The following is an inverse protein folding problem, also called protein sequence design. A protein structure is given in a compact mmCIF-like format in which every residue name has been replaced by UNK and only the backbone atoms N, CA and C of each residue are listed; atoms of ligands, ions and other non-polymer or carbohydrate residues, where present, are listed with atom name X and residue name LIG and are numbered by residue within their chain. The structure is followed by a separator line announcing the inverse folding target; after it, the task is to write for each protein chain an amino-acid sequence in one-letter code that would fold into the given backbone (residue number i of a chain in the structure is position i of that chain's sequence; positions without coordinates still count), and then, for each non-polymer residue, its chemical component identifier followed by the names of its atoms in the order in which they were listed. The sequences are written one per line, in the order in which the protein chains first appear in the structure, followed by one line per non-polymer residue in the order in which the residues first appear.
data_IF_499728311341
#
_entry.id   IF_499728311341
#
_cell.length_a   1.000
_cell.length_b   1.000
_cell.length_c   1.000
_cell.angle_alpha   90.00
_cell.angle_beta   90.00
_cell.angle_gamma   90.00
#
_symmetry.space_group_name_H-M   'P 1'
#
loop_
_entity.id
_entity.type
_entity.pdbx_description
1 polymer ?
#
# COMPACT_ATOMS: atom_id res chain seq x y z
N UNK A 1 16.18 11.97 -2.28
CA UNK A 1 14.78 12.31 -1.18
C UNK A 1 15.51 12.99 -0.06
N UNK A 2 16.09 12.54 1.13
CA UNK A 2 16.52 13.55 1.90
C UNK A 2 17.55 14.48 2.08
N UNK A 3 18.34 15.11 0.68
CA UNK A 3 18.59 16.24 0.33
C UNK A 3 17.72 17.18 0.49
N UNK A 4 16.69 17.00 -0.25
CA UNK A 4 15.37 17.43 -0.45
C UNK A 4 14.43 18.08 1.19
N UNK A 5 14.31 17.07 2.24
CA UNK A 5 14.33 17.38 3.43
C UNK A 5 14.42 18.62 4.00
N UNK A 6 16.00 18.47 3.72
CA UNK A 6 16.94 19.66 4.66
C UNK A 6 17.24 20.75 3.49
N UNK A 7 16.90 21.33 2.12
CA UNK A 7 16.97 22.07 1.30
C UNK A 7 15.86 22.52 0.67
N UNK A 8 14.72 21.61 0.55
CA UNK A 8 14.00 22.18 0.55
C UNK A 8 13.78 22.03 -1.21
N UNK A 9 14.64 21.84 -1.87
CA UNK A 9 14.80 21.03 -3.39
C UNK A 9 15.87 19.83 -3.75
N UNK A 10 15.62 19.32 -4.68
CA UNK A 10 16.42 18.61 -5.09
C UNK A 10 18.05 19.20 -5.57
N UNK A 11 19.24 17.99 -5.29
CA UNK A 11 20.42 18.67 -5.32
C UNK A 11 21.00 19.20 -6.88
N UNK A 12 20.16 18.56 -7.83
CA UNK A 12 20.42 18.78 -9.20
C UNK A 12 19.66 19.87 -9.86
N UNK A 13 18.62 20.19 -9.18
CA UNK A 13 17.93 21.28 -9.47
C UNK A 13 17.89 22.74 -8.37
N UNK A 14 19.18 23.40 -9.34
CA UNK A 14 19.70 24.42 -9.20
C UNK A 14 18.75 25.73 -9.49
N UNK A 15 18.45 27.19 -8.70
CA UNK A 15 17.57 27.97 -8.78
C UNK A 15 16.29 27.64 -10.00
N UNK A 16 15.85 26.48 -9.13
CA UNK A 16 14.27 26.22 -9.85
C UNK A 16 13.61 25.83 -10.85
N UNK A 17 15.26 25.28 -11.86
CA UNK A 17 15.09 25.06 -13.42
C UNK A 17 13.94 23.82 -13.45
N UNK A 18 13.48 24.10 -14.18
CA UNK A 18 11.82 23.45 -15.18
C UNK A 18 12.88 22.44 -16.20
N UNK A 19 13.84 22.88 -16.48
CA UNK A 19 14.07 22.32 -17.79
C UNK A 19 14.62 20.73 -17.21
N UNK A 20 13.75 19.37 -17.92
CA UNK A 20 14.22 17.81 -17.50
C UNK A 20 15.59 17.69 -17.73
N UNK A 21 15.49 18.17 -19.11
CA UNK A 21 17.35 17.78 -19.81
C UNK A 21 18.71 18.52 -19.53
N UNK A 22 18.05 19.81 -18.84
CA UNK A 22 19.35 20.32 -17.62
C UNK A 22 19.53 19.09 -16.12
N UNK A 23 18.01 19.35 -15.56
CA UNK A 23 18.52 18.93 -14.48
C UNK A 23 19.09 17.18 -14.50
N UNK A 24 18.62 16.40 -15.88
CA UNK A 24 19.04 14.70 -16.30
C UNK A 24 20.82 15.25 -16.40
N UNK A 25 21.33 16.40 -17.36
CA UNK A 25 22.68 16.42 -17.64
C UNK A 25 23.00 17.03 -16.44
N UNK A 26 22.77 17.43 -15.21
CA UNK A 26 23.29 17.57 -14.34
C UNK A 26 23.05 16.69 -13.26
N UNK A 27 22.53 15.43 -12.98
CA UNK A 27 22.77 14.69 -12.41
C UNK A 27 23.71 13.41 -12.76
N UNK A 28 23.75 13.39 -14.42
CA UNK A 28 24.89 12.88 -14.80
C UNK A 28 26.59 13.35 -15.13
N UNK A 29 26.82 14.89 -14.86
CA UNK A 29 27.71 15.17 -15.16
C UNK A 29 28.30 16.10 -14.03
N UNK A 30 27.34 16.17 -12.83
CA UNK A 30 27.66 17.48 -11.41
C UNK A 30 27.82 16.61 -10.54
N UNK A 31 28.80 17.00 -9.66
CA UNK A 31 29.33 16.11 -8.53
C UNK A 31 28.58 17.39 -7.51
N UNK A 32 27.43 16.70 -6.68
CA UNK A 32 26.57 17.64 -5.70
C UNK A 32 27.64 18.33 -4.87
N UNK A 33 27.97 19.80 -4.75
CA UNK A 33 28.28 20.41 -3.53
C UNK A 33 27.06 20.27 -3.02
N UNK A 34 27.86 19.54 -1.77
CA UNK A 34 27.41 20.00 -0.15
C UNK A 34 27.40 21.26 0.76
N UNK A 35 26.62 21.55 1.37
CA UNK A 35 26.79 23.10 2.37
C UNK A 35 27.70 22.44 3.12
N UNK A 36 28.19 23.73 3.72
CA UNK A 36 29.67 23.51 5.02
C UNK A 36 28.52 23.29 6.23
N UNK A 37 27.10 23.60 6.16
CA UNK A 37 26.64 23.73 7.73
C UNK A 37 26.19 21.70 7.78
N UNK A 38 26.36 21.17 7.15
CA UNK A 38 26.21 19.51 7.04
C UNK A 38 27.40 18.99 7.76
N UNK A 39 26.73 18.22 8.87
CA UNK A 39 27.94 17.23 9.81
C UNK A 39 28.93 16.83 8.69
N UNK A 40 29.80 16.00 9.26
CA UNK A 40 30.77 14.84 8.35
C UNK A 40 30.21 13.89 8.11
N UNK A 41 29.33 13.02 8.72
CA UNK A 41 28.89 11.98 8.99
C UNK A 41 27.98 11.97 7.68
N UNK A 42 26.58 13.24 7.82
CA UNK A 42 25.88 13.44 6.77
C UNK A 42 26.29 13.52 5.38
N UNK A 43 27.98 14.37 5.68
CA UNK A 43 28.41 14.62 4.05
C UNK A 43 29.31 13.37 3.47
N UNK A 44 29.41 12.09 4.18
CA UNK A 44 29.53 11.19 4.08
C UNK A 44 28.99 10.25 3.39
N UNK A 45 27.70 10.07 4.15
CA UNK A 45 26.39 9.55 3.42
C UNK A 45 26.26 10.05 2.50
N UNK A 46 26.42 11.18 2.07
CA UNK A 46 26.07 11.53 0.62
C UNK A 46 26.90 11.51 -0.39
N UNK A 47 28.18 11.46 -0.14
CA UNK A 47 29.23 11.17 -1.32
C UNK A 47 28.87 9.50 -1.49
N UNK A 48 28.99 8.75 -0.38
CA UNK A 48 28.48 7.29 -1.04
C UNK A 48 27.06 7.35 -1.76
N UNK A 49 25.92 7.77 -1.31
CA UNK A 49 25.02 7.78 -1.89
C UNK A 49 24.88 8.15 -3.75
N UNK A 50 25.70 9.38 -3.58
CA UNK A 50 26.16 9.96 -5.05
C UNK A 50 27.06 9.38 -6.12
N UNK A 51 27.87 8.41 -5.70
CA UNK A 51 29.49 7.65 -6.40
C UNK A 51 28.84 6.27 -6.67
N UNK A 52 27.45 5.61 -6.43
CA UNK A 52 27.24 4.26 -6.62
C UNK A 52 26.74 4.38 -8.77
N UNK A 53 27.54 4.12 -9.34
CA UNK A 53 27.57 3.21 -10.74
C UNK A 53 28.53 2.97 -11.04
N UNK A 54 29.28 2.03 -10.36
CA UNK A 54 30.81 1.33 -10.69
C UNK A 54 30.18 0.51 -11.83
N UNK A 55 30.83 0.03 -12.96
CA UNK A 55 29.80 -0.56 -13.80
C UNK A 55 30.66 -1.84 -14.08
N UNK A 56 30.86 -2.62 -12.92
CA UNK A 56 31.74 -3.96 -12.68
C UNK A 56 30.58 -4.58 -11.59
N UNK A 57 30.08 -5.22 -12.07
CA UNK A 57 29.54 -6.38 -11.07
C UNK A 57 29.02 -6.39 -9.45
N UNK A 58 29.36 -5.34 -8.89
CA UNK A 58 29.14 -5.58 -7.39
C UNK A 58 27.71 -5.29 -7.17
N UNK A 59 26.39 -6.20 -7.24
CA UNK A 59 25.38 -5.63 -6.57
C UNK A 59 24.96 -5.70 -5.58
N UNK A 60 26.05 -5.55 -4.48
CA UNK A 60 25.73 -5.11 -3.03
C UNK A 60 26.56 -4.37 -2.17
N UNK A 61 26.24 -2.87 -2.62
CA UNK A 61 26.77 -1.59 -1.61
C UNK A 61 25.67 -1.07 -0.62
N UNK A 62 24.19 -1.22 -1.54
CA UNK A 62 23.50 -0.05 -1.13
C UNK A 62 22.47 -1.15 -0.23
N UNK A 63 22.53 -1.96 0.07
CA UNK A 63 21.15 -2.83 1.04
C UNK A 63 20.65 -2.36 2.13
N UNK A 64 19.59 -2.63 2.25
CA UNK A 64 19.04 -1.59 3.75
C UNK A 64 20.22 -1.79 5.06
N UNK A 65 21.03 -3.22 5.28
CA UNK A 65 21.66 -3.58 6.30
C UNK A 65 23.03 -2.25 6.54
N UNK A 66 23.53 -2.50 5.46
CA UNK A 66 24.53 -1.11 5.15
C UNK A 66 24.53 0.38 5.06
N UNK A 67 22.87 0.52 5.08
CA UNK A 67 22.35 1.96 5.18
C UNK A 67 22.15 1.85 6.60
N UNK A 68 21.93 0.93 7.48
CA UNK A 68 21.26 1.37 8.64
C UNK A 68 22.79 1.21 9.63
N UNK A 69 23.87 0.76 9.37
CA UNK A 69 25.25 0.42 9.98
C UNK A 69 25.80 1.97 9.89
N UNK A 70 25.65 2.79 8.88
CA UNK A 70 26.79 3.91 8.97
C UNK A 70 26.28 5.07 9.82
N UNK A 71 27.43 5.11 10.40
CA UNK A 71 27.79 6.48 11.05
C UNK A 71 26.54 8.01 11.46
N UNK A 72 26.10 8.10 10.22
CA UNK A 72 25.20 9.03 10.30
C UNK A 72 23.57 8.53 11.16
N UNK A 73 23.58 7.60 11.19
CA UNK A 73 22.24 6.73 12.01
C UNK A 73 22.76 6.24 13.04
N UNK A 74 24.01 6.22 14.08
CA UNK A 74 24.62 5.79 15.17
C UNK A 74 23.51 6.22 15.97
N UNK A 75 22.99 5.08 17.14
CA UNK A 75 22.41 5.44 18.28
C UNK A 75 20.51 5.35 17.77
N UNK A 76 20.16 5.15 16.39
CA UNK A 76 19.09 4.57 16.14
C UNK A 76 18.70 2.89 16.79
N UNK A 77 17.72 3.05 17.45
CA UNK A 77 17.36 1.41 17.59
C UNK A 77 16.33 1.14 16.40
N UNK A 78 17.04 -0.04 15.49
CA UNK A 78 16.09 -0.25 14.28
C UNK A 78 14.94 -0.65 14.56
N UNK A 79 15.31 -1.74 15.33
CA UNK A 79 13.72 -2.60 16.13
C UNK A 79 12.90 -1.28 17.14
N UNK A 80 13.17 -0.27 17.45
CA UNK A 80 11.65 0.91 17.95
C UNK A 80 11.28 1.54 16.50
N UNK A 81 12.21 1.46 15.45
CA UNK A 81 11.71 2.47 14.28
C UNK A 81 10.92 1.06 13.61
N UNK A 82 10.60 -0.26 13.71
CA UNK A 82 10.22 -0.85 12.74
C UNK A 82 8.91 -1.09 13.72
N UNK A 83 8.54 -1.35 15.15
CA UNK A 83 7.59 -0.88 15.70
C UNK A 83 6.89 0.59 15.91
N UNK A 84 7.68 1.42 15.27
CA UNK A 84 6.75 2.85 14.81
C UNK A 84 7.15 3.45 16.02
N UNK A 85 7.40 2.94 17.26
CA UNK A 85 8.16 3.79 18.63
C UNK A 85 8.90 5.03 19.03
N UNK A 86 9.71 5.40 17.68
CA UNK A 86 10.64 6.42 17.71
C UNK A 86 9.67 7.90 17.08
N UNK A 87 9.34 8.66 18.11
CA UNK A 87 8.26 9.63 18.17
C UNK A 87 9.04 11.16 17.49
N UNK A 88 9.18 11.23 16.06
CA UNK A 88 9.35 12.26 15.57
C UNK A 88 8.58 13.51 16.34
N UNK A 89 9.58 14.56 16.56
CA UNK A 89 9.01 15.92 17.75
C UNK A 89 8.23 16.53 16.55
N UNK A 90 8.30 16.45 15.31
CA UNK A 90 7.53 17.11 14.20
C UNK A 90 6.05 16.19 13.70
N UNK A 91 5.94 14.95 14.24
CA UNK A 91 5.16 14.60 13.46
C UNK A 91 3.59 14.05 14.05
N UNK A 92 2.96 14.80 15.70
CA UNK A 92 1.50 15.19 15.64
C UNK A 92 0.93 16.29 14.95
N UNK A 93 0.54 16.02 13.73
CA UNK A 93 -0.84 16.96 13.20
C UNK A 93 -1.74 16.76 14.02
N UNK A 94 -2.28 18.06 14.08
CA UNK A 94 -3.26 18.28 14.78
C UNK A 94 -4.49 17.53 14.71
N UNK A 95 -5.66 17.27 15.15
CA UNK A 95 -6.56 16.46 14.57
C UNK A 95 -7.19 17.49 13.56
N UNK A 96 -7.35 17.12 12.31
CA UNK A 96 -8.26 17.87 11.50
C UNK A 96 -6.95 18.54 10.36
N UNK A 97 -5.62 18.58 10.79
CA UNK A 97 -4.58 19.36 10.16
C UNK A 97 -3.90 18.27 8.88
N UNK A 98 -4.34 18.89 7.81
CA UNK A 98 -3.99 18.27 6.41
C UNK A 98 -2.84 18.72 5.98
N UNK A 99 -1.75 18.74 5.71
CA UNK A 99 -0.27 18.52 5.56
C UNK A 99 -0.60 18.56 3.97
N UNK A 100 -2.17 18.44 3.33
CA UNK A 100 -1.87 17.96 2.19
C UNK A 100 -2.04 19.61 1.23
N UNK A 101 -1.77 19.64 -0.21
CA UNK A 101 -3.14 20.48 -0.96
C UNK A 101 -4.17 20.93 -0.79
N UNK A 102 -5.12 21.93 -0.73
CA UNK A 102 -6.41 21.62 -1.05
C UNK A 102 -7.02 21.03 -2.12
N UNK A 103 -8.31 20.19 -1.84
CA UNK A 103 -9.19 19.73 -3.24
C UNK A 103 -9.16 20.80 -4.33
N UNK A 104 -9.55 21.99 -3.93
CA UNK A 104 -9.89 23.22 -4.85
C UNK A 104 -8.51 23.70 -5.03
N UNK A 105 -7.30 23.21 -4.89
CA UNK A 105 -6.10 23.93 -5.07
C UNK A 105 -5.28 22.48 -6.60
N UNK A 106 -5.47 21.51 -5.88
CA UNK A 106 -5.50 20.92 -7.52
C UNK A 106 -6.18 21.17 -8.15
N UNK A 107 -5.49 21.32 -9.43
CA UNK A 107 -6.30 21.64 -11.02
C UNK A 107 -7.21 20.80 -10.96
N UNK A 108 -8.75 21.07 -12.02
CA UNK A 108 -9.60 20.28 -11.97
C UNK A 108 -9.43 19.73 -13.08
N UNK A 109 -9.32 18.12 -13.46
CA UNK A 109 -9.44 17.67 -14.69
C UNK A 109 -10.74 17.67 -15.73
N UNK A 110 -10.86 18.61 -16.47
CA UNK A 110 -11.74 19.04 -17.51
C UNK A 110 -12.72 17.47 -18.05
N UNK A 111 -13.99 17.67 -17.85
CA UNK A 111 -14.66 16.61 -17.84
C UNK A 111 -15.15 16.47 -19.56
N UNK A 112 -14.92 17.52 -20.43
CA UNK A 112 -15.03 17.01 -21.42
C UNK A 112 -13.51 16.60 -22.22
N UNK A 113 -12.03 16.55 -21.41
CA UNK A 113 -11.48 15.83 -21.95
C UNK A 113 -11.50 13.66 -22.02
N UNK A 114 -12.39 13.99 -21.07
CA UNK A 114 -12.91 12.35 -21.42
C UNK A 114 -14.35 12.39 -21.94
N UNK A 115 -15.08 12.89 -22.23
CA UNK A 115 -16.29 12.83 -23.26
C UNK A 115 -15.81 11.74 -24.44
N UNK A 116 -17.17 11.19 -24.85
CA UNK A 116 -16.78 11.01 -26.35
C UNK A 116 -15.79 9.25 -26.56
N UNK A 117 -14.75 8.75 -24.87
CA UNK A 117 -13.85 8.12 -24.77
C UNK A 117 -15.09 6.87 -24.87
N UNK A 118 -14.97 5.87 -25.19
CA UNK A 118 -15.80 4.21 -25.04
C UNK A 118 -14.90 3.60 -25.05
N UNK A 119 -15.14 2.80 -23.51
CA UNK A 119 -14.42 1.62 -23.36
C UNK A 119 -14.88 0.30 -24.22
N UNK A 120 -13.72 -0.01 -24.91
CA UNK A 120 -14.33 -1.06 -25.92
C UNK A 120 -14.08 -2.69 -24.58
N UNK A 121 -14.08 -3.68 -25.22
CA UNK A 121 -14.40 -5.28 -24.55
C UNK A 121 -13.13 -5.61 -24.43
N UNK A 122 -12.33 -4.80 -25.44
CA UNK A 122 -10.66 -5.18 -25.82
C UNK A 122 -9.99 -4.34 -24.44
N UNK A 123 -10.60 -3.51 -24.43
CA UNK A 123 -9.95 -2.39 -23.19
C UNK A 123 -10.36 -3.35 -21.51
N UNK A 124 -11.17 -3.92 -21.52
CA UNK A 124 -11.89 -4.56 -20.22
C UNK A 124 -10.47 -6.27 -20.25
N UNK A 125 -10.68 -6.61 -21.10
CA UNK A 125 -9.49 -7.55 -21.16
C UNK A 125 -8.74 -7.24 -20.61
N UNK A 126 -7.48 -6.42 -20.72
CA UNK A 126 -7.00 -5.32 -20.24
C UNK A 126 -6.33 -5.68 -18.26
N UNK A 127 -8.27 -5.73 -17.84
CA UNK A 127 -8.36 -5.87 -16.64
C UNK A 127 -8.99 -6.90 -15.84
N UNK A 128 -9.20 -8.07 -16.89
CA UNK A 128 -9.42 -9.59 -16.53
C UNK A 128 -9.09 -10.00 -15.20
N UNK A 129 -7.62 -9.46 -14.70
CA UNK A 129 -7.35 -10.41 -13.51
C UNK A 129 -6.88 -9.29 -12.56
N UNK A 130 -7.80 -7.97 -12.49
CA UNK A 130 -7.68 -6.76 -11.52
C UNK A 130 -7.91 -7.35 -10.63
N UNK A 131 -9.27 -8.01 -10.24
CA UNK A 131 -9.53 -8.64 -8.94
C UNK A 131 -8.90 -9.47 -8.14
N UNK A 132 -8.43 -8.95 -7.22
CA UNK A 132 -7.34 -9.29 -6.36
C UNK A 132 -7.85 -9.30 -4.71
N UNK A 133 -7.59 -10.56 -3.77
CA UNK A 133 -7.84 -10.85 -2.82
C UNK A 133 -6.43 -11.06 -2.05
N UNK A 134 -5.96 -10.46 -0.81
CA UNK A 134 -4.94 -10.78 -0.09
C UNK A 134 -5.47 -11.46 0.88
N UNK A 135 -4.99 -12.73 0.98
CA UNK A 135 -5.79 -13.70 1.77
C UNK A 135 -5.37 -13.41 3.26
N UNK A 136 -4.31 -13.73 3.65
CA UNK A 136 -3.48 -12.92 4.90
C UNK A 136 -4.60 -10.87 5.46
N UNK A 137 -4.52 -10.55 4.36
CA UNK A 137 -5.04 -9.20 4.90
C UNK A 137 -6.29 -9.12 5.25
N UNK A 138 -7.11 -10.27 4.51
CA UNK A 138 -8.65 -10.03 4.95
C UNK A 138 -9.25 -10.63 6.03
N UNK A 139 -8.10 -12.14 6.11
CA UNK A 139 -7.99 -12.71 7.30
C UNK A 139 -7.65 -12.23 8.83
N UNK A 140 -6.60 -11.13 8.32
CA UNK A 140 -6.33 -10.52 9.60
C UNK A 140 -7.49 -9.16 9.87
N UNK A 141 -8.24 -8.80 8.99
CA UNK A 141 -9.39 -7.88 8.63
C UNK A 141 -10.33 -8.37 9.54
N UNK A 142 -10.97 -9.71 9.17
CA UNK A 142 -11.35 -10.43 9.77
C UNK A 142 -11.71 -10.44 11.30
N UNK A 143 -10.20 -11.56 11.38
CA UNK A 143 -10.20 -11.59 12.59
C UNK A 143 -9.94 -10.77 13.90
N UNK A 144 -9.44 -9.36 13.76
CA UNK A 144 -10.06 -7.99 14.46
C UNK A 144 -10.95 -7.42 14.50
N UNK A 145 -11.57 -8.26 13.37
CA UNK A 145 -12.93 -7.30 13.62
C UNK A 145 -14.30 -7.61 14.15
N UNK A 146 -14.92 -8.60 12.94
CA UNK A 146 -16.22 -9.73 13.13
C UNK A 146 -15.88 -10.94 13.54
N UNK A 147 -14.85 -11.73 13.69
CA UNK A 147 -14.70 -13.09 13.73
C UNK A 147 -15.48 -14.13 14.79
N UNK A 148 -14.94 -13.45 16.04
CA UNK A 148 -15.76 -14.06 17.66
C UNK A 148 -17.40 -13.68 17.45
N UNK A 149 -17.81 -12.22 16.86
CA UNK A 149 -19.26 -12.15 16.44
C UNK A 149 -20.08 -13.37 16.19
N UNK A 150 -19.44 -13.06 15.02
CA UNK A 150 -19.91 -14.64 13.54
C UNK A 150 -19.89 -15.78 13.79
N UNK A 151 -19.11 -16.00 14.84
CA UNK A 151 -19.07 -17.32 14.82
C UNK A 151 -19.91 -17.84 16.35
N UNK A 152 -19.66 -16.86 17.46
CA UNK A 152 -21.03 -17.21 18.53
C UNK A 152 -22.16 -17.29 17.77
N UNK A 153 -22.78 -16.57 16.94
CA UNK A 153 -23.69 -16.12 16.74
C UNK A 153 -24.55 -16.99 15.57
N UNK A 154 -23.38 -17.53 14.88
CA UNK A 154 -23.31 -19.12 13.65
C UNK A 154 -23.53 -20.50 14.74
N UNK A 155 -22.73 -20.73 16.00
CA UNK A 155 -22.93 -21.76 16.50
C UNK A 155 -24.59 -21.72 17.40
N UNK A 156 -24.83 -20.52 18.03
CA UNK A 156 -26.43 -20.23 18.19
C UNK A 156 -27.48 -20.67 17.53
N UNK A 157 -27.24 -20.14 16.23
CA UNK A 157 -28.12 -20.19 14.85
C UNK A 157 -28.30 -21.80 14.34
N UNK A 158 -26.68 -22.74 14.79
CA UNK A 158 -26.61 -24.03 14.13
C UNK A 158 -27.34 -24.83 16.13
N UNK A 159 -26.98 -24.74 16.44
CA UNK A 159 -27.36 -25.28 17.88
C UNK A 159 -29.26 -25.50 18.03
N UNK A 160 -29.41 -23.98 17.79
CA UNK A 160 -31.42 -24.10 17.57
C UNK A 160 -31.55 -24.82 16.17
N UNK A 161 -30.95 -24.97 15.36
CA UNK A 161 -31.52 -25.88 14.48
C UNK A 161 -31.53 -26.93 14.48
N UNK A 162 -30.49 -27.51 14.70
CA UNK A 162 -30.59 -28.58 15.47
C UNK A 162 -31.33 -29.49 16.60
N UNK A 163 -31.83 -28.43 17.40
CA UNK A 163 -32.60 -28.66 18.26
C UNK A 163 -33.92 -28.50 17.68
N UNK A 164 -34.57 -27.84 16.77
CA UNK A 164 -35.51 -27.92 15.75
C UNK A 164 -35.47 -29.10 15.20
N UNK A 165 -34.62 -29.39 14.28
CA UNK A 165 -34.13 -30.95 13.71
C UNK A 165 -34.57 -32.36 14.05
N UNK A 166 -33.85 -32.03 15.78
CA UNK A 166 -34.09 -33.22 16.33
C UNK A 166 -35.98 -33.37 17.06
N UNK A 167 -36.34 -32.49 17.09
CA UNK A 167 -37.93 -31.91 17.46
C UNK A 167 -38.85 -32.66 16.45
N UNK A 168 -38.19 -32.19 15.27
CA UNK A 168 -38.94 -33.03 13.99
C UNK A 168 -39.04 -34.68 13.50
N UNK A 169 -37.49 -34.91 14.48
CA UNK A 169 -37.44 -36.11 13.89
C UNK A 169 -36.69 -36.58 12.33
N UNK A 170 -36.06 -35.50 12.29
CA UNK A 170 -35.22 -35.56 11.01
C UNK A 170 -33.38 -35.28 11.82
N UNK A 171 -32.98 -37.11 11.39
CA UNK A 171 -31.39 -36.64 11.84
C UNK A 171 -31.09 -36.47 10.36
N UNK A 172 -30.18 -35.51 10.45
CA UNK A 172 -29.13 -35.44 9.14
C UNK A 172 -28.36 -36.47 9.39
N UNK A 173 -28.60 -37.75 8.84
CA UNK A 173 -27.17 -38.69 8.75
C UNK A 173 -25.86 -38.21 7.88
N UNK A 174 -25.02 -38.72 8.00
CA UNK A 174 -23.79 -38.71 7.24
C UNK A 174 -23.69 -39.93 6.40
N UNK A 175 -24.80 -39.41 4.87
CA UNK A 175 -24.79 -40.14 3.79
C UNK A 175 -23.50 -39.26 2.49
N UNK A 176 -22.82 -40.02 2.06
CA UNK A 176 -22.20 -39.48 1.01
C UNK A 176 -22.81 -38.64 0.01
N UNK A 177 -23.40 -37.53 0.16
CA UNK A 177 -24.37 -36.88 -0.84
C UNK A 177 -23.17 -36.07 -1.97
N UNK A 178 -23.22 -36.39 -2.43
CA UNK A 178 -22.63 -35.09 -4.08
C UNK A 178 -23.65 -33.91 -3.66
N UNK A 179 -22.58 -33.16 -4.03
CA UNK A 179 -22.57 -31.78 -3.82
C UNK A 179 -24.43 -31.04 -4.77
N UNK A 180 -25.44 -30.84 -3.80
CA UNK A 180 -26.66 -30.52 -4.28
C UNK A 180 -26.74 -28.99 -4.46
N UNK A 181 -26.66 -28.59 -5.90
CA UNK A 181 -27.68 -27.51 -6.73
C UNK A 181 -28.37 -27.79 -7.95
N UNK A 182 -29.95 -28.01 -7.21
CA UNK A 182 -31.03 -28.12 -8.58
C UNK A 182 -31.04 -26.90 -9.13
N UNK A 183 -30.83 -26.85 -10.44
CA UNK A 183 -31.43 -25.93 -11.55
C UNK A 183 -32.87 -26.38 -11.60
N UNK A 184 -33.88 -25.09 -10.91
CA UNK A 184 -35.16 -25.75 -11.11
C UNK A 184 -35.51 -25.32 -13.08
N UNK A 185 -36.97 -25.75 -13.12
CA UNK A 185 -37.06 -25.26 -14.09
C UNK A 185 -37.62 -23.46 -14.64
N UNK A 186 -36.83 -22.65 -15.16
CA UNK A 186 -36.72 -21.52 -15.67
C UNK A 186 -38.10 -20.74 -16.14
N UNK A 187 -38.80 -21.91 -16.07
CA UNK A 187 -40.57 -21.22 -15.94
C UNK A 187 -41.30 -21.47 -15.09
N UNK A 188 -40.71 -22.24 -13.51
CA UNK A 188 -41.77 -22.99 -12.95
C UNK A 188 -41.37 -22.41 -11.45
N UNK A 189 -40.26 -21.53 -10.97
CA UNK A 189 -40.08 -21.36 -10.12
C UNK A 189 -40.75 -19.79 -9.68
N UNK A 190 -41.63 -19.92 -9.20
CA UNK A 190 -42.54 -19.50 -8.02
C UNK A 190 -43.07 -17.74 -8.81
N UNK A 191 -44.33 -18.54 -9.57
CA UNK A 191 -45.52 -16.85 -9.68
C UNK A 191 -46.22 -17.28 -8.04
N UNK A 192 -46.16 -16.59 -7.21
CA UNK A 192 -47.01 -16.31 -6.15
C UNK A 192 -47.50 -14.92 -6.74
N UNK A 193 -48.71 -15.17 -6.61
CA UNK A 193 -49.68 -13.81 -7.18
C UNK A 193 -49.57 -13.42 -5.33
#
# INVERSE_FOLDING_TARGET
MLFKLLRGHSPFRQHKTKDKHEIDRMTLTMNVELPDSFTAELKDRWRVSFRETSPRGSAARGEAPEVKEHQFFKGIDWQQVYLQKVILPSSNPSPGEVNAADAFDIGSFDEEDTKGIKLLDSDQELYKNFPLVISERWQQEVAETVYEAVNSDTDKNEARKRAKNKQLGHEEGLHHARLHAEAGEPFLTHKTF
#
